data_IF_613490219402
#
_entry.id   IF_613490219402
#
_cell.length_a   1.000
_cell.length_b   1.000
_cell.length_c   1.000
_cell.angle_alpha   90.00
_cell.angle_beta   90.00
_cell.angle_gamma   90.00
#
_symmetry.space_group_name_H-M   'P 1'
#
loop_
_entity.id
_entity.type
_entity.pdbx_description
1 polymer ?
#
# COMPACT_ATOMS: atom_id res chain seq x y z
N UNK A 1 9.40 -25.02 8.15
CA UNK A 1 10.30 -24.10 7.80
C UNK A 1 12.22 -24.21 8.46
N UNK A 2 12.63 -24.04 8.36
CA UNK A 2 13.99 -23.28 9.00
C UNK A 2 14.23 -22.20 9.56
N UNK A 3 15.29 -21.96 10.41
CA UNK A 3 15.42 -21.08 11.07
C UNK A 3 15.49 -19.79 9.99
N UNK A 4 16.47 -19.68 8.92
CA UNK A 4 17.23 -19.34 8.31
C UNK A 4 16.00 -18.58 7.02
N UNK A 5 15.28 -19.45 6.57
CA UNK A 5 13.81 -18.88 5.81
C UNK A 5 12.89 -18.03 6.49
N UNK A 6 12.45 -18.55 7.64
CA UNK A 6 12.11 -17.33 8.44
C UNK A 6 12.81 -16.15 8.51
N UNK A 7 14.17 -15.76 9.11
CA UNK A 7 14.72 -14.70 8.74
C UNK A 7 14.78 -14.31 7.54
N UNK A 8 14.67 -14.55 6.32
CA UNK A 8 14.97 -14.17 5.36
C UNK A 8 13.24 -13.77 4.80
N UNK A 9 12.15 -14.52 5.00
CA UNK A 9 10.77 -13.81 5.10
C UNK A 9 10.56 -12.60 6.30
N UNK A 10 10.91 -12.45 7.30
CA UNK A 10 10.81 -11.56 7.94
C UNK A 10 11.76 -10.17 7.31
N UNK A 11 12.52 -10.37 7.30
CA UNK A 11 13.50 -9.46 6.34
C UNK A 11 12.67 -8.59 4.78
N UNK A 12 12.52 -9.48 4.14
CA UNK A 12 11.60 -9.46 3.13
C UNK A 12 10.05 -8.41 3.87
N UNK A 13 9.20 -8.98 4.58
CA UNK A 13 8.47 -8.02 5.19
C UNK A 13 8.61 -6.84 5.87
N UNK A 14 9.82 -6.79 6.87
CA UNK A 14 10.75 -5.39 7.01
C UNK A 14 10.91 -4.39 5.53
N UNK A 15 11.52 -5.07 4.53
CA UNK A 15 11.78 -3.92 2.94
C UNK A 15 9.86 -4.06 2.97
N UNK A 16 9.40 -4.87 2.85
CA UNK A 16 7.91 -4.39 2.46
C UNK A 16 7.07 -3.50 3.21
N UNK A 17 7.17 -3.32 4.57
CA UNK A 17 6.85 -2.24 5.10
C UNK A 17 7.28 -1.42 5.02
N UNK A 18 8.60 -0.85 4.62
CA UNK A 18 9.40 0.35 5.01
C UNK A 18 9.03 0.63 3.15
N UNK A 19 8.91 0.17 2.15
CA UNK A 19 8.38 0.68 0.86
C UNK A 19 7.01 0.88 1.23
N UNK A 20 5.76 0.30 1.81
CA UNK A 20 4.47 0.93 2.19
C UNK A 20 4.48 2.20 3.10
N UNK A 21 5.84 2.28 4.34
CA UNK A 21 5.43 4.19 4.59
C UNK A 21 6.10 4.83 3.66
N UNK A 22 6.81 4.35 2.66
CA UNK A 22 7.09 5.77 1.59
C UNK A 22 6.14 5.84 0.94
N UNK A 23 5.24 4.75 0.38
CA UNK A 23 3.71 4.74 -0.34
C UNK A 23 2.92 6.01 0.52
N UNK A 24 2.66 5.80 1.70
CA UNK A 24 2.18 6.57 2.71
C UNK A 24 2.20 7.74 2.86
N UNK A 25 3.83 8.01 2.74
CA UNK A 25 4.09 9.66 3.07
C UNK A 25 4.18 10.10 1.91
N UNK A 26 4.48 9.84 0.46
CA UNK A 26 4.43 10.55 -0.96
C UNK A 26 3.50 10.06 -1.79
N UNK A 27 3.47 9.26 -1.85
CA UNK A 27 2.11 8.99 -2.66
C UNK A 27 1.26 9.34 -2.22
N UNK A 28 0.72 8.99 -1.19
CA UNK A 28 -0.67 9.44 -0.22
C UNK A 28 -1.31 10.56 -0.80
N UNK A 29 -0.32 12.19 -0.18
CA UNK A 29 -0.86 13.38 -0.76
C UNK A 29 -0.71 13.52 -2.40
N UNK A 30 -0.11 12.85 -2.87
CA UNK A 30 -0.12 12.93 -4.87
C UNK A 30 -1.86 12.55 -5.15
N UNK A 31 -1.76 11.32 -4.27
CA UNK A 31 -3.24 10.61 -4.85
C UNK A 31 -4.24 11.65 -4.51
N UNK A 32 -4.13 12.24 -3.35
CA UNK A 32 -5.54 13.08 -2.29
C UNK A 32 -5.11 13.98 -3.59
N UNK A 33 -4.35 14.95 -3.66
CA UNK A 33 -4.12 16.14 -4.51
C UNK A 33 -4.52 15.97 -5.91
N UNK A 34 -4.73 14.14 -6.31
CA UNK A 34 -4.99 14.18 -7.91
C UNK A 34 -6.52 13.81 -7.85
N UNK A 35 -7.20 13.29 -6.40
CA UNK A 35 -8.38 13.29 -6.39
C UNK A 35 -9.03 14.62 -6.56
N UNK A 36 -8.71 16.35 -5.55
CA UNK A 36 -9.06 17.54 -5.88
C UNK A 36 -8.63 17.67 -7.09
N UNK A 37 -7.90 17.19 -7.55
CA UNK A 37 -7.57 18.49 -9.01
C UNK A 37 -8.47 18.06 -9.89
N UNK A 38 -8.83 16.56 -9.66
CA UNK A 38 -9.58 15.49 -11.04
C UNK A 38 -11.30 16.11 -10.34
N UNK A 39 -11.62 16.25 -9.12
CA UNK A 39 -12.93 17.23 -8.48
C UNK A 39 -13.02 18.29 -9.36
N UNK A 40 -12.14 19.12 -9.63
CA UNK A 40 -11.88 20.77 -9.79
C UNK A 40 -11.96 20.64 -11.34
N UNK A 41 -11.24 19.67 -11.95
CA UNK A 41 -11.50 19.41 -13.37
C UNK A 41 -12.46 19.16 -14.22
N UNK A 42 -13.63 18.63 -13.46
CA UNK A 42 -15.15 17.98 -13.73
C UNK A 42 -15.10 16.80 -14.42
N UNK A 43 -13.77 15.71 -14.15
CA UNK A 43 -13.78 14.66 -14.65
C UNK A 43 -14.02 13.65 -13.48
N UNK A 44 -15.37 13.40 -13.35
CA UNK A 44 -16.39 12.30 -12.65
C UNK A 44 -15.68 11.06 -12.93
N UNK A 45 -14.36 10.78 -12.42
CA UNK A 45 -14.12 9.28 -12.63
C UNK A 45 -14.88 8.69 -11.02
N UNK A 46 -15.45 9.65 -10.06
CA UNK A 46 -16.55 9.96 -8.90
C UNK A 46 -17.42 8.26 -9.11
N UNK A 47 -16.87 7.57 -8.63
CA UNK A 47 -18.10 6.84 -8.39
C UNK A 47 -19.75 7.25 -7.89
N UNK A 48 -20.54 7.30 -9.00
CA UNK A 48 -21.94 8.62 -9.04
C UNK A 48 -22.10 8.13 -7.36
N UNK A 49 -22.00 7.30 -6.72
CA UNK A 49 -22.98 7.37 -5.34
C UNK A 49 -21.48 7.63 -4.22
N UNK A 50 -20.28 7.90 -4.57
CA UNK A 50 -19.65 8.44 -2.92
C UNK A 50 -19.23 10.08 -3.21
N UNK A 51 -19.42 10.66 -2.15
CA UNK A 51 -19.01 11.62 -2.02
C UNK A 51 -17.92 11.83 -1.52
N UNK A 52 -17.04 12.88 -2.21
CA UNK A 52 -15.13 13.11 -2.41
C UNK A 52 -14.63 12.67 -1.22
N UNK A 53 -15.51 12.92 0.01
CA UNK A 53 -14.66 13.45 1.54
C UNK A 53 -15.02 12.09 1.85
N UNK A 54 -15.94 10.78 1.52
CA UNK A 54 -15.87 9.96 2.06
C UNK A 54 -15.15 8.68 0.76
N UNK A 55 -14.66 9.55 -0.57
CA UNK A 55 -13.71 8.50 -1.15
C UNK A 55 -11.63 8.79 -1.02
N UNK A 56 -11.73 10.10 -0.39
CA UNK A 56 -10.77 10.53 0.16
C UNK A 56 -10.29 10.04 2.02
N UNK A 57 -11.31 9.44 2.54
CA UNK A 57 -10.99 8.80 4.05
C UNK A 57 -10.87 7.34 3.81
N UNK A 58 -11.83 6.79 2.33
CA UNK A 58 -11.35 5.42 2.03
C UNK A 58 -9.90 5.31 1.88
N UNK A 59 -9.79 6.48 0.72
CA UNK A 59 -8.25 6.20 0.26
C UNK A 59 -7.09 6.27 1.67
N UNK A 60 -7.06 6.94 2.41
CA UNK A 60 -6.56 6.99 4.05
C UNK A 60 -6.69 5.84 4.41
N UNK A 61 -7.84 5.04 4.76
CA UNK A 61 -7.60 4.06 5.19
C UNK A 61 -7.41 2.92 4.42
N UNK A 62 -7.05 2.93 3.22
CA UNK A 62 -6.68 1.77 2.25
C UNK A 62 -4.90 1.87 2.24
N UNK A 63 -4.45 2.94 2.40
CA UNK A 63 -2.80 3.38 2.61
C UNK A 63 -2.46 2.90 4.04
N UNK A 64 -3.10 3.58 4.80
CA UNK A 64 -2.68 3.23 6.13
C UNK A 64 -2.71 2.00 7.07
N UNK A 65 -3.69 0.55 6.19
CA UNK A 65 -3.98 -0.61 6.93
C UNK A 65 -3.90 -1.36 5.88
N UNK A 66 -4.63 -1.57 5.06
CA UNK A 66 -4.23 -2.37 3.85
C UNK A 66 -3.11 -3.01 3.24
N UNK A 67 -2.83 -1.51 2.72
CA UNK A 67 -1.41 -1.40 1.88
C UNK A 67 -0.39 -1.75 2.91
N UNK A 68 -0.20 -1.60 3.88
CA UNK A 68 1.20 -1.90 4.52
C UNK A 68 1.19 -3.28 4.89
N UNK A 69 -0.29 -4.23 4.96
CA UNK A 69 -0.65 -5.58 5.25
C UNK A 69 -0.01 -6.35 4.27
N UNK A 70 -0.43 -5.77 3.06
CA UNK A 70 0.19 -6.56 1.68
C UNK A 70 1.56 -6.35 1.38
N UNK A 71 1.83 -4.93 1.63
CA UNK A 71 3.54 -5.17 1.51
C UNK A 71 4.12 -5.80 1.90
N UNK A 72 3.66 -5.99 3.35
CA UNK A 72 4.35 -6.83 4.49
C UNK A 72 4.56 -8.43 4.18
N UNK A 73 3.41 -8.79 3.57
CA UNK A 73 3.27 -10.29 3.17
C UNK A 73 3.80 -10.55 1.65
N UNK A 74 3.49 -9.62 0.95
CA UNK A 74 4.55 -10.00 -0.42
C UNK A 74 6.09 -10.00 0.31
N UNK A 75 5.86 -8.73 0.56
CA UNK A 75 7.71 -8.91 1.30
C UNK A 75 8.43 -10.31 1.82
N UNK A 76 7.18 -10.57 2.66
CA UNK A 76 7.58 -11.76 3.44
C UNK A 76 7.49 -12.70 2.21
N UNK A 77 6.66 -13.27 1.35
CA UNK A 77 6.83 -14.03 0.22
C UNK A 77 8.22 -14.07 -0.66
N UNK A 78 8.31 -12.90 -0.57
CA UNK A 78 9.45 -12.20 -1.60
C UNK A 78 11.05 -13.11 -1.16
N UNK A 79 10.94 -12.48 0.49
CA UNK A 79 11.88 -13.31 1.23
C UNK A 79 12.00 -14.39 1.36
N UNK A 80 10.78 -15.24 1.49
CA UNK A 80 11.01 -16.51 1.11
C UNK A 80 11.63 -17.35 -0.07
N UNK A 81 11.24 -16.67 -1.19
CA UNK A 81 11.30 -17.14 -2.55
C UNK A 81 12.75 -16.95 -2.97
N UNK A 82 12.98 -15.37 -2.39
CA UNK A 82 14.87 -15.60 -2.63
C UNK A 82 15.65 -15.85 -1.78
N UNK A 83 15.46 -16.57 -0.53
CA UNK A 83 16.08 -17.37 -0.32
C UNK A 83 15.94 -18.88 -0.56
N UNK A 84 15.13 -19.89 -1.38
CA UNK A 84 15.08 -20.78 -2.09
C UNK A 84 13.77 -21.50 -1.73
N UNK A 85 13.31 -20.75 -1.51
CA UNK A 85 11.59 -21.32 -0.99
C UNK A 85 10.36 -21.56 -2.23
N UNK A 86 10.07 -22.40 -2.53
CA UNK A 86 8.76 -22.60 -3.63
C UNK A 86 8.06 -21.55 -2.91
#
# INVERSE_FOLDING_TARGET
MDQAALIAGSLGAFVGLAIALVANLVVLPAVLKAQEDGFIMGRKTVLSSMTPDTVARITRFMYRVPMPLLFAFVGFLAGLKAYGGY
#
